data_IF_506414815158
#
_entry.id   IF_506414815158
#
_cell.length_a   1.000
_cell.length_b   1.000
_cell.length_c   1.000
_cell.angle_alpha   90.00
_cell.angle_beta   90.00
_cell.angle_gamma   90.00
#
_symmetry.space_group_name_H-M   'P 1'
#
loop_
_entity.id
_entity.type
_entity.pdbx_description
1 polymer ?
#
# COMPACT_ATOMS: atom_id res chain seq x y z
N UNK A 1 1.11 -6.87 10.74
CA UNK A 1 -0.17 -6.49 10.73
C UNK A 1 -1.13 -6.90 10.62
N UNK A 2 -2.29 -6.58 11.24
CA UNK A 2 -3.61 -7.16 10.69
C UNK A 2 -4.16 -7.10 9.02
N UNK A 3 -4.23 -7.84 8.42
CA UNK A 3 -5.02 -7.34 7.02
C UNK A 3 -6.06 -6.43 7.00
N UNK A 4 -7.08 -6.40 8.07
CA UNK A 4 -8.09 -5.71 8.30
C UNK A 4 -7.42 -4.19 8.79
N UNK A 5 -6.26 -4.52 9.53
CA UNK A 5 -6.11 -2.76 9.89
C UNK A 5 -5.07 -1.97 9.01
N UNK A 6 -4.34 -2.70 8.14
CA UNK A 6 -3.96 -2.61 7.10
C UNK A 6 -4.69 -1.75 5.85
N UNK A 7 -5.69 -2.67 5.40
CA UNK A 7 -6.80 -2.25 4.62
C UNK A 7 -7.57 -0.87 5.39
N UNK A 8 -7.71 -0.70 6.42
CA UNK A 8 -8.26 0.57 7.45
C UNK A 8 -7.28 1.87 7.12
N UNK A 9 -5.82 1.23 7.38
CA UNK A 9 -4.91 2.37 6.89
C UNK A 9 -5.12 2.99 5.38
N UNK A 10 -5.07 1.88 4.74
CA UNK A 10 -5.02 2.44 3.54
C UNK A 10 -6.31 2.74 2.66
N UNK A 11 -7.05 3.09 3.31
CA UNK A 11 -8.83 3.13 2.82
C UNK A 11 -8.48 4.35 1.89
N UNK A 12 -7.86 5.67 2.71
CA UNK A 12 -7.94 6.86 1.96
C UNK A 12 -6.91 7.15 0.06
N UNK A 13 -6.17 5.89 -0.09
CA UNK A 13 -5.67 5.87 -1.58
C UNK A 13 -6.44 5.62 -1.90
N UNK A 14 -6.63 6.65 -3.17
CA UNK A 14 -7.97 6.75 -4.11
C UNK A 14 -6.99 7.42 -5.53
N UNK A 15 -5.60 7.46 -5.05
CA UNK A 15 -5.16 7.26 -6.49
C UNK A 15 -4.11 8.95 -6.63
N UNK A 16 -4.77 9.87 -5.25
CA UNK A 16 -4.28 10.99 -5.68
C UNK A 16 -2.73 10.93 -5.10
N UNK A 17 -2.21 9.52 -4.38
CA UNK A 17 -1.25 9.83 -3.30
C UNK A 17 -0.60 8.63 -3.60
N UNK A 18 0.67 8.75 -3.67
CA UNK A 18 1.70 7.76 -3.60
C UNK A 18 1.79 7.13 -2.08
N UNK A 19 2.25 5.35 -2.13
CA UNK A 19 2.40 5.00 -1.15
C UNK A 19 3.63 4.36 -1.40
N UNK A 20 4.43 3.96 -0.12
CA UNK A 20 5.52 3.37 0.46
C UNK A 20 5.26 2.07 1.45
N UNK A 21 5.53 1.23 1.45
CA UNK A 21 5.14 -0.24 1.59
C UNK A 21 6.69 -0.57 2.02
N UNK A 22 7.04 -0.76 3.69
CA UNK A 22 8.11 -1.22 3.93
C UNK A 22 8.18 -2.84 4.40
N UNK A 23 8.97 -4.00 4.42
CA UNK A 23 8.94 -4.62 4.61
C UNK A 23 9.43 -5.46 5.59
N UNK A 24 9.45 -6.02 6.92
CA UNK A 24 10.62 -6.49 7.49
C UNK A 24 11.25 -8.20 6.54
N UNK A 25 12.15 -8.44 7.73
CA UNK A 25 13.27 -9.80 7.09
C UNK A 25 13.17 -9.85 5.48
N UNK A 26 13.68 -8.63 4.79
CA UNK A 26 13.76 -8.35 2.92
C UNK A 26 15.53 -7.86 3.02
N UNK A 27 16.14 -7.75 1.87
CA UNK A 27 17.55 -7.01 1.84
C UNK A 27 16.77 -5.47 1.78
N UNK A 28 17.78 -4.82 1.89
CA UNK A 28 17.44 -3.28 1.71
C UNK A 28 16.57 -2.90 0.43
N UNK A 29 17.02 -3.34 -0.61
CA UNK A 29 16.87 -2.94 -1.97
C UNK A 29 15.46 -3.78 -2.56
N UNK A 30 14.51 -4.85 -1.56
CA UNK A 30 13.71 -5.61 -1.86
C UNK A 30 12.63 -5.16 -0.86
N UNK A 31 13.07 -4.56 0.08
CA UNK A 31 12.25 -4.48 1.40
C UNK A 31 11.47 -3.54 0.89
N UNK A 32 11.25 -2.24 0.26
CA UNK A 32 10.70 -1.10 -0.05
C UNK A 32 9.84 -1.55 -1.42
N UNK A 33 8.59 -1.02 -1.15
CA UNK A 33 7.89 -1.24 -2.28
C UNK A 33 6.89 0.08 -2.48
N UNK A 34 7.43 0.71 -4.00
CA UNK A 34 7.16 2.23 -4.05
C UNK A 34 5.43 1.86 -5.15
N UNK A 35 4.63 2.74 -4.94
CA UNK A 35 3.02 2.45 -5.43
C UNK A 35 2.67 3.97 -5.89
N UNK A 36 2.84 4.35 -6.91
CA UNK A 36 2.58 5.36 -7.22
C UNK A 36 1.51 5.73 -7.81
N UNK A 37 0.73 6.98 -7.83
CA UNK A 37 -0.55 7.16 -7.46
C UNK A 37 -2.02 5.88 -6.97
N UNK A 38 -1.23 5.66 -5.75
CA UNK A 38 -1.37 4.41 -5.21
C UNK A 38 -3.43 4.30 -5.02
N UNK A 39 -4.19 3.39 -5.26
CA UNK A 39 -5.17 2.63 -5.05
C UNK A 39 -5.92 1.40 -4.35
N UNK A 40 -6.45 1.90 -3.31
CA UNK A 40 -6.61 0.14 -2.42
C UNK A 40 -7.62 -0.35 -3.52
N UNK A 41 -7.50 -1.34 -3.62
CA UNK A 41 -8.19 -2.34 -3.92
C UNK A 41 -9.57 -2.73 -3.12
N UNK A 42 -10.49 -3.25 -3.19
CA UNK A 42 -11.90 -3.26 -1.93
C UNK A 42 -11.54 -4.36 -2.13
N UNK A 43 -11.95 -4.98 -0.76
CA UNK A 43 -11.73 -5.97 -0.20
C UNK A 43 -13.24 -7.27 -1.10
N UNK A 44 -11.49 -8.58 -1.83
CA UNK A 44 -12.52 -9.55 -2.46
C UNK A 44 -12.42 -10.86 -2.07
N UNK A 45 -13.02 -11.75 -2.70
CA UNK A 45 -13.42 -13.19 -1.53
C UNK A 45 -12.01 -13.81 -0.96
N UNK A 46 -10.76 -13.28 -1.48
CA UNK A 46 -9.21 -13.83 -1.19
C UNK A 46 -9.08 -13.50 0.29
N UNK A 47 -9.72 -11.98 0.48
CA UNK A 47 -9.24 -10.92 1.66
C UNK A 47 -8.06 -10.45 1.49
N UNK A 48 -7.08 -10.73 0.91
CA UNK A 48 -5.74 -10.48 0.16
C UNK A 48 -5.72 -8.88 0.02
N UNK A 49 -4.92 -8.22 0.94
CA UNK A 49 -4.48 -6.56 0.62
C UNK A 49 -4.05 -6.54 -0.90
N UNK A 50 -4.81 -5.34 -1.05
CA UNK A 50 -4.32 -4.86 -3.02
C UNK A 50 -4.49 -3.75 -2.88
N UNK A 51 -3.15 -3.37 -3.55
CA UNK A 51 -3.04 -2.37 -4.14
C UNK A 51 -2.76 -1.95 -5.93
N UNK A 52 -2.80 -0.64 -6.39
CA UNK A 52 -2.33 -0.77 -7.79
C UNK A 52 -2.04 0.89 -7.99
N UNK A 53 -1.23 1.19 -9.01
CA UNK A 53 -1.12 2.17 -9.89
C UNK A 53 -1.75 2.40 -10.76
N UNK A 54 -2.93 1.50 -11.22
CA UNK A 54 -3.70 1.60 -12.36
C UNK A 54 -2.76 0.91 -13.75
N UNK A 55 -1.66 0.43 -13.62
CA UNK A 55 -1.09 -0.46 -14.61
C UNK A 55 -0.18 -2.09 -14.27
N UNK A 56 -0.39 -1.89 -12.71
CA UNK A 56 -0.19 -3.60 -11.87
C UNK A 56 -0.85 -3.52 -10.70
N UNK A 57 -1.37 -4.54 -10.16
CA UNK A 57 -2.05 -5.24 -8.58
C UNK A 57 -0.84 -5.52 -8.33
N UNK A 58 -0.33 -5.38 -6.67
CA UNK A 58 0.04 -5.64 -6.19
C UNK A 58 -0.30 -6.41 -5.10
N UNK A 59 -0.11 -7.31 -4.04
CA UNK A 59 -0.45 -8.41 -3.46
C UNK A 59 0.38 -8.46 -2.00
N UNK A 60 -0.06 -7.97 -1.26
CA UNK A 60 0.45 -7.37 0.25
C UNK A 60 0.79 -8.24 1.36
N UNK A 61 1.87 -8.69 1.81
CA UNK A 61 1.48 -9.51 2.39
C UNK A 61 1.77 -8.92 3.89
N UNK A 62 0.34 -8.33 4.49
CA UNK A 62 0.34 -7.55 5.63
C UNK A 62 0.81 -7.98 6.61
N UNK A 63 1.36 -9.03 7.26
CA UNK A 63 2.27 -9.70 8.34
C UNK A 63 3.36 -9.37 8.20
N UNK A 64 3.68 -9.18 7.01
CA UNK A 64 5.21 -8.65 6.82
C UNK A 64 5.68 -7.00 6.50
N UNK A 65 4.24 -6.44 6.42
CA UNK A 65 4.46 -5.09 6.29
C UNK A 65 5.35 -4.26 7.71
N UNK A 66 6.09 -3.70 7.84
CA UNK A 66 6.74 -2.97 9.00
C UNK A 66 5.87 -1.71 8.83
N UNK A 67 6.28 -0.69 7.92
CA UNK A 67 5.44 0.28 8.30
C UNK A 67 4.76 0.94 7.01
N UNK A 68 3.89 1.85 6.60
CA UNK A 68 3.45 2.76 6.07
C UNK A 68 3.83 3.73 5.70
N UNK A 69 4.51 4.13 4.77
CA UNK A 69 3.96 6.00 4.45
C UNK A 69 3.44 6.43 3.05
N UNK A 70 1.99 6.95 3.54
CA UNK A 70 1.49 7.88 2.47
C UNK A 70 1.69 9.15 2.28
N UNK A 71 1.89 9.95 0.85
CA UNK A 71 2.62 11.02 1.04
C UNK A 71 1.07 12.20 1.05
N UNK A 72 1.94 13.18 1.32
CA UNK A 72 0.55 14.17 1.84
C UNK A 72 0.03 14.86 0.22
N UNK A 73 -1.08 15.31 0.00
CA UNK A 73 -0.96 15.81 -1.40
C UNK A 73 -0.45 17.33 -1.14
N UNK A 74 0.25 17.70 -2.17
CA UNK A 74 1.01 19.12 -2.41
C UNK A 74 -0.21 20.15 -2.16
N UNK A 75 0.00 21.07 -1.10
CA UNK A 75 -0.93 22.39 -1.48
C UNK A 75 -1.61 22.43 -2.65
N UNK A 76 -2.27 22.73 -2.92
CA UNK A 76 -2.95 23.30 -4.35
C UNK A 76 -2.78 24.84 -4.06
N UNK A 77 -1.58 25.76 -5.18
CA UNK A 77 -0.93 26.77 -4.85
C UNK A 77 -1.95 27.40 -5.82
#
# INVERSE_FOLDING_TARGET
MHPDRLRAALKELNGERDCVLAFSGMPEHESHLHVLHAMLIPDEPDHLVKVTDGKSIFIVDAQRVAWVRIALNKPVN
#
